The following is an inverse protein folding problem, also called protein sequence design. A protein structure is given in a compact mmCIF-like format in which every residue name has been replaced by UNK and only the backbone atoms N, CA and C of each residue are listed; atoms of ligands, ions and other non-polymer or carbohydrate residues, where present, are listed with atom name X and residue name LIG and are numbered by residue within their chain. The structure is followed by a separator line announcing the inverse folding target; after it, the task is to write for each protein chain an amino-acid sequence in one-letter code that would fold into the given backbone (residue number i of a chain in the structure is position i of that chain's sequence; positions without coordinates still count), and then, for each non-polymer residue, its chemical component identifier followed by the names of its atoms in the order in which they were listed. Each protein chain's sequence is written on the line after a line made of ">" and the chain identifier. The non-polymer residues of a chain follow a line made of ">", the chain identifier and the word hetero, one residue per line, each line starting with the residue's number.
data_IF_941875123442
#
_entry.id   IF_941875123442
#
_cell.length_a   1.000
_cell.length_b   1.000
_cell.length_c   1.000
_cell.angle_alpha   90.00
_cell.angle_beta   90.00
_cell.angle_gamma   90.00
#
_symmetry.space_group_name_H-M   'P 1'
#
loop_
_entity.id
_entity.type
_entity.pdbx_description
1 polymer ?
#
# COMPACT_ATOMS: atom_id res chain seq x y z
N UNK A 1 -14.19 -6.66 -27.98
CA UNK A 1 -13.21 -6.47 -27.45
C UNK A 1 -12.81 -4.90 -27.15
N UNK A 2 -13.42 -4.19 -26.10
CA UNK A 2 -12.62 -2.64 -26.21
C UNK A 2 -11.44 -2.82 -25.21
N UNK A 3 -10.25 -2.29 -25.47
CA UNK A 3 -8.78 -2.32 -24.91
C UNK A 3 -9.84 -1.06 -23.63
N UNK A 4 -9.48 -1.99 -22.47
CA UNK A 4 -9.58 -0.88 -21.17
C UNK A 4 -8.42 -0.08 -21.23
N UNK A 5 -8.56 0.75 -21.90
CA UNK A 5 -7.26 2.04 -21.66
C UNK A 5 -6.93 2.31 -20.55
N UNK A 6 -5.94 2.02 -19.57
CA UNK A 6 -5.55 2.41 -18.36
C UNK A 6 -5.23 3.96 -18.31
N UNK A 7 -5.86 4.40 -17.66
CA UNK A 7 -5.23 5.85 -17.52
C UNK A 7 -3.87 6.30 -16.47
N UNK A 8 -3.53 7.28 -16.94
CA UNK A 8 -1.80 7.62 -16.22
C UNK A 8 -1.73 7.28 -14.53
N UNK A 9 -2.76 7.46 -13.85
CA UNK A 9 -3.04 7.06 -12.50
C UNK A 9 -2.63 5.73 -12.28
N UNK A 10 -3.67 4.67 -13.07
CA UNK A 10 -3.27 3.09 -13.08
C UNK A 10 -2.01 2.91 -13.22
N UNK A 11 -1.88 3.41 -14.38
CA UNK A 11 -0.36 3.06 -14.73
C UNK A 11 0.82 2.97 -13.69
N UNK A 12 0.61 4.46 -13.00
CA UNK A 12 1.55 5.13 -11.95
C UNK A 12 1.42 3.79 -10.44
N UNK A 13 0.30 4.09 -10.52
CA UNK A 13 -0.54 2.57 -9.33
C UNK A 13 0.27 1.44 -9.32
N UNK A 14 -0.05 1.42 -10.67
CA UNK A 14 0.29 -0.35 -10.75
C UNK A 14 2.08 -0.44 -11.01
N UNK A 15 3.15 0.69 -11.01
CA UNK A 15 4.38 0.24 -11.09
C UNK A 15 4.67 0.80 -9.43
N UNK A 16 4.30 1.36 -8.60
CA UNK A 16 4.44 1.52 -7.28
C UNK A 16 4.31 0.21 -6.56
N UNK A 17 3.29 -0.63 -7.15
CA UNK A 17 2.51 -2.25 -6.47
C UNK A 17 3.40 -2.51 -6.79
N UNK A 18 4.18 -2.58 -8.40
CA UNK A 18 5.15 -3.34 -8.48
C UNK A 18 6.45 -4.18 -7.77
N UNK A 19 7.24 -2.48 -7.45
CA UNK A 19 7.94 -2.18 -6.68
C UNK A 19 7.71 -2.71 -5.19
N UNK A 20 6.84 -2.30 -4.49
CA UNK A 20 6.43 -2.85 -2.97
C UNK A 20 6.30 -4.31 -3.11
N UNK A 21 5.15 -4.93 -3.75
CA UNK A 21 5.61 -6.54 -3.93
C UNK A 21 6.65 -7.11 -4.09
N UNK A 22 7.83 -6.26 -5.10
CA UNK A 22 8.82 -7.11 -5.37
C UNK A 22 10.10 -6.28 -3.82
N UNK A 23 9.94 -5.57 -3.37
CA UNK A 23 10.65 -5.68 -2.14
C UNK A 23 10.12 -5.89 -1.16
N UNK A 24 8.71 -6.32 -0.97
CA UNK A 24 8.11 -7.32 0.56
C UNK A 24 8.28 -8.88 -0.39
N UNK A 25 8.75 -9.08 -1.00
CA UNK A 25 8.09 -10.64 -1.49
C UNK A 25 6.48 -11.11 -0.77
N UNK A 26 5.61 -10.18 -0.50
CA UNK A 26 4.45 -10.57 -0.12
C UNK A 26 3.20 -10.51 -1.20
N UNK A 27 2.49 -11.63 -1.71
CA UNK A 27 1.20 -11.37 -2.42
C UNK A 27 -0.04 -11.32 -1.37
N UNK A 28 -1.04 -10.08 -1.56
CA UNK A 28 -1.99 -9.94 -0.96
C UNK A 28 -2.89 -10.59 -1.69
N UNK A 29 -3.53 -11.33 -1.20
CA UNK A 29 -4.55 -12.33 -1.82
C UNK A 29 -5.86 -12.16 -1.30
N UNK A 30 -6.29 -11.56 -0.12
CA UNK A 30 -7.12 -11.10 0.51
C UNK A 30 -7.99 -9.99 -0.47
N UNK A 31 -6.61 -8.87 -0.67
CA UNK A 31 -7.31 -7.23 -1.31
C UNK A 31 -7.50 -6.71 0.31
N UNK A 32 -6.79 -6.58 1.25
CA UNK A 32 -6.44 -6.05 2.56
C UNK A 32 -6.47 -4.67 2.18
N UNK A 33 -6.82 -3.82 3.52
CA UNK A 33 -5.80 -2.24 3.56
C UNK A 33 -4.52 -2.10 3.54
N UNK A 34 -3.40 -1.94 2.95
CA UNK A 34 -2.23 -1.51 2.75
C UNK A 34 -2.05 -0.34 3.60
N UNK A 35 -1.62 -0.06 5.12
CA UNK A 35 -1.15 0.96 5.76
C UNK A 35 0.29 1.20 6.47
N UNK A 36 0.26 2.52 6.59
CA UNK A 36 1.66 2.46 7.45
C UNK A 36 1.47 3.35 8.85
N UNK A 37 2.33 2.82 9.83
CA UNK A 37 2.92 3.61 10.85
C UNK A 37 4.40 4.15 11.16
N UNK A 38 4.59 5.32 11.26
CA UNK A 38 5.88 5.44 10.86
C UNK A 38 6.41 5.13 9.45
N UNK A 39 7.54 4.24 10.02
CA UNK A 39 8.55 3.64 9.03
C UNK A 39 7.91 2.27 8.41
N UNK A 40 6.74 1.52 9.03
CA UNK A 40 6.35 0.34 9.27
C UNK A 40 5.20 0.58 8.09
N UNK A 41 5.19 -1.08 7.42
CA UNK A 41 4.26 -0.80 6.76
C UNK A 41 3.29 -2.15 6.64
N UNK A 42 2.23 -2.26 6.93
CA UNK A 42 1.43 -3.57 7.38
C UNK A 42 0.68 -4.00 6.34
N UNK A 43 -0.33 -5.08 6.19
CA UNK A 43 -1.56 -5.08 5.72
C UNK A 43 -3.04 -5.61 6.67
N UNK A 44 -3.94 -4.92 6.81
CA UNK A 44 -5.25 -5.41 7.36
C UNK A 44 -5.05 -5.07 8.76
N UNK A 45 -4.16 -5.31 9.24
CA UNK A 45 -3.96 -5.33 10.69
C UNK A 45 -2.45 -5.00 11.56
N UNK A 46 -2.08 -4.48 12.34
CA UNK A 46 -0.73 -4.26 12.84
C UNK A 46 -0.22 -5.45 13.49
N UNK A 47 -0.75 -6.49 13.30
CA UNK A 47 -0.32 -7.99 13.87
C UNK A 47 0.27 -8.47 12.14
N UNK A 48 -0.02 -8.02 11.64
CA UNK A 48 0.40 -7.92 10.05
C UNK A 48 1.73 -7.37 9.11
N UNK A 49 2.79 -7.46 10.11
CA UNK A 49 3.58 -6.93 10.02
C UNK A 49 4.65 -6.61 8.35
N UNK A 50 4.74 -6.14 7.07
CA UNK A 50 5.22 -6.37 5.85
C UNK A 50 6.73 -6.09 6.28
N UNK A 51 6.92 -4.82 6.90
CA UNK A 51 8.20 -3.98 6.18
C UNK A 51 8.16 -2.94 7.38
N UNK A 52 9.90 -2.45 7.38
CA UNK A 52 10.35 -1.16 8.43
C UNK A 52 11.03 -0.62 6.98
N UNK A 53 11.32 -1.26 6.31
CA UNK A 53 11.78 0.02 4.82
C UNK A 53 11.42 1.34 5.02
N UNK A 54 11.63 2.58 4.70
CA UNK A 54 11.05 3.77 4.87
C UNK A 54 10.49 3.79 3.19
N UNK A 55 11.59 3.30 2.27
CA UNK A 55 11.16 2.82 1.12
C UNK A 55 10.11 2.76 0.42
N UNK A 56 9.73 1.35 1.62
CA UNK A 56 8.47 0.91 0.96
C UNK A 56 6.61 1.73 1.91
N UNK A 57 7.23 2.22 2.87
CA UNK A 57 6.18 2.91 3.49
C UNK A 57 5.73 4.07 2.80
N UNK A 58 7.03 5.00 2.12
CA UNK A 58 6.67 6.04 1.60
C UNK A 58 5.75 5.86 0.55
N UNK A 59 6.30 4.50 -0.43
CA UNK A 59 5.45 3.91 -1.57
C UNK A 59 3.72 3.82 -1.33
N UNK A 60 3.60 3.05 -0.44
CA UNK A 60 2.36 2.72 0.46
C UNK A 60 1.59 3.66 0.85
N UNK A 61 1.99 4.89 1.09
CA UNK A 61 1.07 6.55 1.52
C UNK A 61 1.54 6.98 0.15
N UNK A 62 2.21 6.94 -0.42
CA UNK A 62 2.11 7.74 -2.02
C UNK A 62 0.69 7.12 -2.64
N UNK A 63 0.30 6.03 -2.94
CA UNK A 63 -0.63 4.99 -3.20
C UNK A 63 -1.82 5.13 -2.70
N UNK A 64 -1.78 5.60 -1.28
CA UNK A 64 -2.83 5.64 -0.55
C UNK A 64 -3.47 6.99 -0.61
N UNK A 65 -1.98 8.16 -1.03
CA UNK A 65 -2.51 9.68 -0.95
C UNK A 65 -3.53 9.37 -2.62
N UNK A 66 -2.67 9.02 -3.74
CA UNK A 66 -3.70 8.67 -4.72
C UNK A 66 -4.27 8.27 -5.07
N UNK A 67 -4.86 7.34 -4.27
CA UNK A 67 -6.57 6.85 -4.57
C UNK A 67 -7.33 7.94 -3.13
N UNK A 68 -6.67 8.81 -2.25
CA UNK A 68 -7.27 9.35 -1.53
C UNK A 68 -7.89 8.76 -0.20
N UNK A 69 -7.08 7.99 0.30
CA UNK A 69 -6.59 7.20 1.47
C UNK A 69 -5.60 7.43 2.27
N UNK A 70 -6.68 8.69 2.84
CA UNK A 70 -5.49 9.25 3.91
C UNK A 70 -5.22 8.27 5.33
N UNK A 71 -6.35 8.54 5.44
CA UNK A 71 -6.40 7.53 7.08
C UNK A 71 -5.61 6.27 6.68
N UNK A 72 -5.19 5.96 5.83
CA UNK A 72 -4.10 4.59 5.88
C UNK A 72 -2.54 5.09 5.77
N UNK A 73 -2.51 6.46 5.67
CA UNK A 73 -0.92 6.91 5.96
C UNK A 73 -0.63 7.44 6.99
N UNK A 74 0.05 6.67 7.74
CA UNK A 74 0.65 7.12 9.10
C UNK A 74 -0.13 6.63 10.04
N UNK A 75 -1.05 5.83 9.98
CA UNK A 75 -1.99 5.79 10.70
C UNK A 75 -2.14 5.61 12.32
N UNK A 76 -2.28 5.94 13.10
CA UNK A 76 -2.62 5.54 14.58
C UNK A 76 -2.71 4.06 14.48
N UNK A 77 -1.53 3.29 15.50
CA UNK A 77 -1.82 1.95 15.84
C UNK A 77 -3.61 1.52 16.15
N UNK A 78 -3.92 0.90 14.94
CA UNK A 78 -5.78 0.41 14.40
C UNK A 78 -5.58 -0.51 15.23
N UNK A 79 -5.26 -0.67 16.78
CA UNK A 79 -5.58 -1.82 17.50
C UNK A 79 -6.62 -1.09 18.14
N UNK A 80 -7.77 -1.64 18.14
CA UNK A 80 -9.30 -1.58 18.88
C UNK A 80 -10.23 -1.26 18.03
N UNK A 81 -10.70 -1.36 16.74
CA UNK A 81 -12.15 -1.99 16.55
C UNK A 81 -12.62 -3.66 16.43
#
# INVERSE_FOLDING_TARGET
>A
MGTIFKNEKQIIEEQMWSIVLRETCVEDDAGCDWFTIGNNTFIGSVEWHVSSNEEVSDLVNAINALNGHFDLINAHDKETR
#
